data_IF_282013767171
#
_entry.id   IF_282013767171
#
_cell.length_a   1.000
_cell.length_b   1.000
_cell.length_c   1.000
_cell.angle_alpha   90.00
_cell.angle_beta   90.00
_cell.angle_gamma   90.00
#
_symmetry.space_group_name_H-M   'P 1'
#
loop_
_entity.id
_entity.type
_entity.pdbx_description
1 polymer ?
#
# COMPACT_ATOMS: atom_id res chain seq x y z
N UNK A 1 11.51 -8.40 1.28
CA UNK A 1 12.01 -7.75 2.42
C UNK A 1 12.88 -8.60 3.32
N UNK A 2 13.35 -7.79 4.52
CA UNK A 2 14.22 -8.95 5.05
C UNK A 2 13.35 -9.46 6.85
N UNK A 3 13.60 -10.41 7.02
CA UNK A 3 12.12 -10.57 7.47
C UNK A 3 12.29 -10.19 8.74
N UNK A 4 13.20 -10.01 9.68
CA UNK A 4 12.65 -9.03 10.95
C UNK A 4 12.56 -7.19 10.47
N UNK A 5 12.05 -6.76 9.32
CA UNK A 5 11.28 -6.21 9.06
C UNK A 5 9.97 -6.07 8.84
N UNK A 6 9.59 -7.75 7.87
CA UNK A 6 8.18 -7.95 8.09
C UNK A 6 7.57 -7.99 9.35
N UNK A 7 8.45 -8.91 10.43
CA UNK A 7 8.05 -9.00 11.77
C UNK A 7 7.57 -7.64 12.40
N UNK A 8 8.39 -6.58 12.01
CA UNK A 8 8.27 -5.43 12.87
C UNK A 8 7.11 -4.47 12.47
N UNK A 9 6.74 -4.66 10.76
CA UNK A 9 5.76 -3.71 10.24
C UNK A 9 4.70 -4.51 10.89
N UNK A 10 4.61 -5.77 10.44
CA UNK A 10 2.91 -6.46 11.29
C UNK A 10 2.58 -6.41 12.64
N UNK A 11 4.04 -6.22 13.86
CA UNK A 11 3.55 -5.66 15.32
C UNK A 11 2.69 -3.96 15.14
N UNK A 12 3.33 -3.29 14.51
CA UNK A 12 2.85 -1.82 14.09
C UNK A 12 1.74 -2.19 13.38
N UNK A 13 1.11 -2.63 12.14
CA UNK A 13 -0.07 -3.21 11.62
C UNK A 13 -1.23 -3.19 12.83
N UNK A 14 -0.30 -4.46 13.52
CA UNK A 14 -1.26 -5.12 14.74
C UNK A 14 -1.70 -4.72 16.23
N UNK A 15 -0.78 -3.02 16.33
CA UNK A 15 -0.62 -2.60 17.78
C UNK A 15 -2.06 -1.36 17.66
N UNK A 16 -2.83 -0.98 16.74
CA UNK A 16 -3.91 0.34 16.46
C UNK A 16 -4.66 0.05 15.21
N UNK A 17 -5.56 0.19 15.15
CA UNK A 17 -6.53 -0.21 13.75
C UNK A 17 -6.49 1.20 12.90
N UNK A 18 -5.78 0.95 11.60
CA UNK A 18 -6.02 2.07 10.60
C UNK A 18 -6.75 1.70 9.63
N UNK A 19 -6.88 3.15 9.43
CA UNK A 19 -8.34 3.56 8.60
C UNK A 19 -7.74 3.36 6.58
N UNK A 20 -6.21 3.62 6.79
CA UNK A 20 -5.27 3.74 5.21
C UNK A 20 -4.13 3.05 5.84
N UNK A 21 -3.29 2.45 4.82
CA UNK A 21 -2.03 1.82 4.93
C UNK A 21 -1.72 1.85 3.43
N UNK A 22 -1.15 2.71 3.73
CA UNK A 22 -0.22 2.94 2.14
C UNK A 22 1.08 2.49 1.98
N UNK A 23 1.75 1.58 1.14
CA UNK A 23 2.83 0.93 1.02
C UNK A 23 3.50 1.08 -0.27
N UNK A 24 4.65 1.80 -0.24
CA UNK A 24 5.52 2.47 -1.47
C UNK A 24 6.74 2.04 -1.99
N UNK A 25 6.92 1.74 -2.95
CA UNK A 25 8.54 1.60 -2.81
C UNK A 25 8.98 1.00 -4.30
N UNK A 26 10.01 0.85 -4.03
CA UNK A 26 10.88 0.51 -6.11
C UNK A 26 10.57 -1.04 -5.95
N UNK A 27 11.19 -2.00 -7.15
CA UNK A 27 10.94 -2.81 -7.54
C UNK A 27 10.16 -3.74 -6.42
N UNK A 28 10.79 -3.91 -5.24
CA UNK A 28 10.15 -4.54 -3.86
C UNK A 28 9.08 -4.21 -3.49
N UNK A 29 8.14 -3.82 -4.14
CA UNK A 29 6.75 -2.89 -3.00
C UNK A 29 6.11 -4.25 -3.40
N UNK A 30 5.68 -5.19 -4.00
CA UNK A 30 4.86 -6.63 -4.25
C UNK A 30 5.17 -7.33 -3.08
N UNK A 31 6.44 -7.26 -2.17
CA UNK A 31 6.78 -8.08 -0.99
C UNK A 31 5.96 -7.50 0.48
N UNK A 32 5.11 -6.22 0.30
CA UNK A 32 4.22 -5.57 1.01
C UNK A 32 3.00 -6.79 1.58
N UNK A 33 2.96 -7.44 0.71
CA UNK A 33 1.34 -8.07 0.07
C UNK A 33 1.54 -8.99 1.40
N UNK A 34 2.82 -9.68 1.96
CA UNK A 34 2.90 -10.43 2.82
C UNK A 34 2.71 -10.44 4.67
N UNK A 35 2.22 -8.76 4.23
CA UNK A 35 2.38 -8.33 5.70
C UNK A 35 0.80 -8.81 5.88
N UNK A 36 -0.28 -8.42 4.78
CA UNK A 36 -1.58 -9.10 4.83
C UNK A 36 -2.27 -10.18 5.11
N UNK A 37 -1.10 -11.15 4.34
CA UNK A 37 -1.64 -12.69 4.31
C UNK A 37 -2.60 -12.86 2.97
N UNK A 38 -3.41 -13.78 3.29
CA UNK A 38 -4.59 -13.87 2.10
C UNK A 38 -5.35 -12.76 2.23
N UNK A 39 -5.22 -11.77 1.25
CA UNK A 39 -6.34 -11.22 0.43
C UNK A 39 -6.75 -10.72 -0.95
N UNK A 40 -7.55 -10.32 -1.44
CA UNK A 40 -8.03 -10.26 -2.70
C UNK A 40 -7.58 -8.75 -3.55
N UNK A 41 -6.67 -8.83 -4.13
CA UNK A 41 -6.33 -7.25 -4.80
C UNK A 41 -6.42 -6.99 -6.01
N UNK A 42 -7.39 -5.69 -6.33
CA UNK A 42 -7.68 -5.16 -6.98
C UNK A 42 -6.41 -4.16 -7.73
N UNK A 43 -5.64 -4.47 -9.20
CA UNK A 43 -5.56 -3.65 -9.57
C UNK A 43 -6.26 -2.41 -10.02
N UNK A 44 -5.91 -1.33 -10.06
CA UNK A 44 -6.26 0.23 -10.37
C UNK A 44 -4.96 0.66 -11.45
N UNK A 45 -4.84 0.74 -12.44
CA UNK A 45 -3.85 1.05 -13.21
C UNK A 45 -2.42 1.08 -12.40
N UNK A 46 -1.57 1.75 -12.08
CA UNK A 46 -0.34 1.87 -11.40
C UNK A 46 -0.42 1.47 -9.96
N UNK A 47 -1.42 0.51 -9.55
CA UNK A 47 -2.25 1.42 -8.06
C UNK A 47 -2.27 -0.72 -7.70
N UNK A 48 -2.31 -1.13 -7.00
CA UNK A 48 -2.98 -2.50 -6.55
C UNK A 48 -3.75 -2.02 -4.79
N UNK A 49 -4.96 -2.81 -5.10
CA UNK A 49 -5.86 -2.07 -3.61
C UNK A 49 -6.56 -3.21 -3.09
N UNK A 50 -6.75 -3.29 -1.84
CA UNK A 50 -7.57 -4.25 -0.91
C UNK A 50 -7.84 -3.74 0.36
N UNK A 51 -9.40 -4.37 0.69
CA UNK A 51 -9.70 -4.60 2.16
C UNK A 51 -9.31 -5.22 2.94
N UNK A 52 -8.30 -4.58 4.39
CA UNK A 52 -8.17 -5.47 5.47
C UNK A 52 -8.13 -5.67 6.52
N UNK A 53 -9.19 -6.54 7.40
CA UNK A 53 -9.33 -5.95 8.68
C UNK A 53 -10.12 -4.68 9.05
N UNK A 54 -10.91 -4.13 8.29
CA UNK A 54 -11.97 -2.51 7.87
C UNK A 54 -10.76 -1.49 7.31
N UNK A 55 -9.24 -1.42 6.78
CA UNK A 55 -8.61 -0.61 6.66
C UNK A 55 -8.32 -1.01 5.36
N UNK A 56 -8.25 0.21 4.23
CA UNK A 56 -8.08 0.49 2.91
C UNK A 56 -6.35 0.03 2.94
N UNK A 57 -5.91 -0.71 1.80
CA UNK A 57 -4.66 -0.86 1.48
C UNK A 57 -4.22 -0.79 0.35
N UNK A 58 -3.56 0.51 0.03
CA UNK A 58 -2.91 0.55 -1.11
C UNK A 58 -1.38 0.25 -1.35
N UNK A 59 -0.87 -0.07 -2.58
CA UNK A 59 0.11 -0.47 -2.90
C UNK A 59 0.79 0.37 -3.88
N UNK A 60 1.60 0.75 -4.11
CA UNK A 60 2.26 1.73 -5.10
C UNK A 60 3.46 1.61 -5.79
N UNK A 61 3.99 2.26 -6.59
CA UNK A 61 5.33 2.48 -6.95
C UNK A 61 5.81 3.73 -6.14
N UNK A 62 7.01 3.62 -6.21
CA UNK A 62 7.67 4.52 -5.29
C UNK A 62 7.14 6.19 -5.25
N UNK A 63 7.29 6.78 -4.30
CA UNK A 63 6.66 8.60 -4.72
C UNK A 63 7.53 9.39 -5.45
N UNK A 64 9.34 8.96 -5.46
CA UNK A 64 9.68 9.62 -5.82
C UNK A 64 10.65 9.04 -7.26
N UNK A 65 9.71 7.88 -7.72
CA UNK A 65 9.48 7.72 -9.28
C UNK A 65 8.77 8.79 -10.10
N UNK A 66 8.94 8.43 -11.59
CA UNK A 66 8.31 9.29 -12.20
C UNK A 66 7.30 9.22 -12.31
N UNK A 67 6.43 7.86 -12.10
CA UNK A 67 4.68 8.11 -11.56
C UNK A 67 4.44 9.05 -10.61
N UNK A 68 4.83 9.73 -10.00
CA UNK A 68 4.44 10.81 -9.06
C UNK A 68 5.21 12.32 -9.35
N UNK A 69 5.57 12.53 -10.53
CA UNK A 69 6.30 14.09 -10.54
C UNK A 69 5.10 15.15 -10.78
N UNK A 70 3.71 14.76 -10.93
CA UNK A 70 2.65 15.58 -11.19
C UNK A 70 2.31 15.78 -9.74
N UNK A 71 1.21 17.46 -10.10
CA UNK A 71 0.59 16.84 -8.95
C UNK A 71 -0.94 16.39 -9.15
N UNK A 72 -1.14 16.07 -10.56
CA UNK A 72 -1.76 15.12 -11.45
C UNK A 72 -2.16 14.29 -10.53
N UNK A 73 -0.97 13.55 -10.68
CA UNK A 73 -0.61 11.97 -10.42
C UNK A 73 -0.60 11.79 -8.63
N UNK A 74 -0.44 12.67 -8.11
CA UNK A 74 -0.67 12.92 -6.69
C UNK A 74 -2.40 12.43 -6.32
N UNK A 75 -3.11 13.67 -7.00
CA UNK A 75 -4.71 13.75 -6.84
C UNK A 75 -4.81 12.34 -7.41
N UNK A 76 -4.18 11.71 -8.00
CA UNK A 76 -4.97 10.15 -8.50
C UNK A 76 -4.68 9.32 -7.31
N UNK A 77 -3.49 8.72 -6.57
CA UNK A 77 -3.21 8.17 -5.93
C UNK A 77 -4.54 8.45 -4.78
N UNK A 78 -4.59 9.74 -4.34
CA UNK A 78 -5.70 10.28 -3.10
C UNK A 78 -7.06 10.04 -3.61
N UNK A 79 -7.39 10.06 -5.02
CA UNK A 79 -8.63 9.50 -5.53
C UNK A 79 -8.65 7.49 -5.20
N UNK A 80 -7.84 7.32 -5.85
CA UNK A 80 -7.51 5.93 -4.91
C UNK A 80 -7.65 5.18 -4.13
N UNK A 81 -7.07 6.12 -2.82
CA UNK A 81 -6.52 5.69 -1.37
C UNK A 81 -7.90 6.41 -0.50
N UNK A 82 -8.92 7.31 -1.29
CA UNK A 82 -10.21 7.39 -0.73
C UNK A 82 -11.76 7.02 -1.53
N UNK A 83 -11.20 6.04 -2.62
CA UNK A 83 -12.21 5.74 -3.06
C UNK A 83 -13.20 4.07 -2.52
N UNK A 84 -14.11 4.56 -2.54
CA UNK A 84 -15.35 3.22 -1.59
C UNK A 84 -14.71 2.01 -2.25
#
# INVERSE_FOLDING_TARGET
MRPKRLELLSKQLAAAPRTLVVCYGKGDWPYFKQLFGAIDWAPKGHYETAQWRGSRVVLSHHFAGHDFNTDAQLAELSQVAFSP
#
